data_IF_074964022772
#
_entry.id   IF_074964022772
#
_cell.length_a   1.000
_cell.length_b   1.000
_cell.length_c   1.000
_cell.angle_alpha   90.00
_cell.angle_beta   90.00
_cell.angle_gamma   90.00
#
_symmetry.space_group_name_H-M   'P 1'
#
loop_
_entity.id
_entity.type
_entity.pdbx_description
1 polymer ?
#
# COMPACT_ATOMS: atom_id res chain seq x y z
N UNK A 1 12.99 3.08 -24.34
CA UNK A 1 12.87 4.45 -23.96
C UNK A 1 11.31 4.76 -23.61
N UNK A 2 11.79 5.50 -22.31
CA UNK A 2 10.02 6.08 -21.67
C UNK A 2 9.52 7.11 -23.21
N UNK A 3 8.39 6.80 -23.26
CA UNK A 3 7.72 7.71 -23.59
C UNK A 3 7.63 9.26 -23.52
N UNK A 4 8.14 10.70 -23.94
CA UNK A 4 8.19 11.61 -22.92
C UNK A 4 6.61 11.99 -22.79
N UNK A 5 6.10 11.96 -21.97
CA UNK A 5 4.50 12.51 -21.57
C UNK A 5 4.24 13.34 -20.63
N UNK A 6 3.42 14.15 -21.11
CA UNK A 6 3.12 15.71 -20.99
C UNK A 6 2.81 16.52 -19.43
N UNK A 7 1.96 15.02 -18.86
CA UNK A 7 1.33 15.24 -17.65
C UNK A 7 1.53 13.87 -16.88
N UNK A 8 1.63 13.65 -15.64
CA UNK A 8 0.98 12.37 -14.44
C UNK A 8 -0.23 12.30 -15.14
N UNK A 9 -0.31 11.28 -15.72
CA UNK A 9 -1.76 10.45 -15.52
C UNK A 9 -2.31 10.83 -13.90
N UNK A 10 -3.86 11.08 -14.31
CA UNK A 10 -4.78 11.12 -12.73
C UNK A 10 -6.04 10.33 -13.34
N UNK A 11 -5.82 9.17 -12.95
CA UNK A 11 -7.29 8.25 -13.15
C UNK A 11 -7.86 7.91 -12.07
N UNK A 12 -9.45 7.96 -12.42
CA UNK A 12 -10.53 7.75 -11.45
C UNK A 12 -10.89 6.00 -11.58
N UNK A 13 -10.71 5.97 -10.72
CA UNK A 13 -10.73 4.25 -10.44
C UNK A 13 -12.08 4.08 -9.89
N UNK A 14 -12.90 5.06 -9.36
CA UNK A 14 -14.45 4.97 -8.67
C UNK A 14 -15.08 4.04 -9.56
N UNK A 15 -15.49 3.50 -10.87
CA UNK A 15 -16.22 2.62 -11.21
C UNK A 15 -15.29 1.39 -10.92
N UNK A 16 -13.94 1.15 -11.28
CA UNK A 16 -13.78 0.13 -10.55
C UNK A 16 -13.67 -0.37 -9.05
N UNK A 17 -13.84 0.42 -8.32
CA UNK A 17 -14.40 0.37 -6.99
C UNK A 17 -15.57 0.09 -6.75
N UNK A 18 -16.42 0.45 -7.40
CA UNK A 18 -18.26 0.15 -7.17
C UNK A 18 -18.77 -0.97 -8.07
N UNK A 19 -18.29 -1.47 -9.23
CA UNK A 19 -18.33 -2.62 -10.34
C UNK A 19 -17.71 -3.64 -10.00
N UNK A 20 -16.32 -3.85 -9.06
CA UNK A 20 -15.01 -5.05 -9.23
C UNK A 20 -15.89 -6.48 -8.74
N UNK A 21 -16.77 -6.62 -8.15
CA UNK A 21 -17.80 -7.46 -7.43
C UNK A 21 -19.06 -7.54 -8.44
N UNK A 22 -19.12 -7.27 -9.37
CA UNK A 22 -19.96 -7.12 -10.47
C UNK A 22 -20.05 -8.62 -11.24
N UNK A 23 -20.96 -9.54 -11.33
CA UNK A 23 -20.39 -10.70 -12.58
C UNK A 23 -20.85 -10.16 -13.93
N UNK A 24 -21.67 -9.08 -14.25
CA UNK A 24 -21.57 -8.40 -15.53
C UNK A 24 -20.55 -7.46 -15.74
N UNK A 25 -19.39 -7.23 -15.00
CA UNK A 25 -18.61 -6.40 -14.95
C UNK A 25 -17.46 -6.57 -16.45
N UNK A 26 -17.21 -7.46 -17.14
CA UNK A 26 -16.60 -7.87 -18.29
C UNK A 26 -17.19 -6.55 -19.64
N UNK A 27 -18.61 -6.81 -20.18
CA UNK A 27 -18.60 -5.93 -20.59
C UNK A 27 -19.04 -4.30 -20.16
N UNK A 28 -18.60 -4.01 -19.09
CA UNK A 28 -19.28 -2.71 -18.97
C UNK A 28 -17.89 -1.57 -19.43
N UNK A 29 -18.36 -0.40 -20.29
CA UNK A 29 -18.23 0.23 -21.30
C UNK A 29 -16.88 1.28 -20.54
N UNK A 30 -17.64 1.85 -19.01
CA UNK A 30 -16.38 2.58 -18.37
C UNK A 30 -15.22 1.88 -17.63
N UNK A 31 -15.54 0.76 -17.04
CA UNK A 31 -14.69 -0.04 -16.30
C UNK A 31 -13.40 -0.37 -17.53
N UNK A 32 -14.01 -0.74 -18.53
CA UNK A 32 -13.05 -0.85 -19.65
C UNK A 32 -12.45 0.14 -20.27
N UNK A 33 -12.48 1.32 -19.72
CA UNK A 33 -11.75 2.40 -20.53
C UNK A 33 -10.95 2.63 -19.27
N UNK A 34 -11.26 2.76 -18.06
CA UNK A 34 -10.47 2.70 -16.25
C UNK A 34 -9.57 1.86 -16.80
N UNK A 35 -9.85 0.31 -17.60
CA UNK A 35 -8.52 -0.66 -17.55
C UNK A 35 -7.24 -0.09 -18.37
N UNK A 36 -8.26 0.30 -19.53
CA UNK A 36 -7.21 0.75 -20.75
C UNK A 36 -6.10 1.99 -20.21
N UNK A 37 -6.84 2.94 -19.64
CA UNK A 37 -6.11 4.34 -19.21
C UNK A 37 -5.08 3.49 -17.71
N UNK A 38 -5.03 2.86 -17.10
CA UNK A 38 -4.29 2.41 -16.23
C UNK A 38 -2.89 1.16 -16.98
N UNK A 39 -3.37 0.55 -18.12
CA UNK A 39 -2.42 0.04 -18.56
C UNK A 39 -1.79 1.01 -19.61
N UNK A 40 -2.14 2.16 -20.27
CA UNK A 40 -1.49 2.63 -20.87
C UNK A 40 -0.39 3.82 -20.11
N UNK A 41 -1.32 4.44 -18.75
CA UNK A 41 -0.45 5.18 -17.61
C UNK A 41 1.23 3.58 -17.37
N UNK A 42 0.91 2.70 -17.25
CA UNK A 42 1.75 1.85 -17.05
C UNK A 42 2.85 1.72 -17.93
N UNK A 43 2.37 1.67 -19.51
CA UNK A 43 3.27 1.55 -20.57
C UNK A 43 4.20 2.88 -20.91
N UNK A 44 3.29 4.09 -20.41
CA UNK A 44 3.96 5.21 -21.31
C UNK A 44 4.77 5.73 -20.28
N UNK A 45 3.96 6.33 -18.77
CA UNK A 45 4.52 6.57 -17.28
C UNK A 45 5.56 6.02 -16.86
N UNK A 46 4.76 5.27 -16.43
CA UNK A 46 5.18 3.73 -15.47
C UNK A 46 4.47 4.08 -14.09
N UNK A 47 3.55 5.46 -13.75
CA UNK A 47 3.20 5.49 -12.72
C UNK A 47 2.29 6.60 -13.47
N UNK A 48 1.21 6.34 -12.03
CA UNK A 48 0.00 7.00 -12.25
C UNK A 48 -0.82 7.39 -11.02
N UNK A 49 -1.17 9.13 -10.79
CA UNK A 49 -2.21 9.42 -9.45
C UNK A 49 -3.95 8.46 -9.61
N UNK A 50 -3.95 8.25 -8.76
CA UNK A 50 -5.48 7.80 -8.71
C UNK A 50 -6.49 8.61 -8.05
N UNK A 51 -7.90 8.76 -8.32
CA UNK A 51 -8.61 9.25 -7.74
C UNK A 51 -9.94 8.75 -7.14
N UNK A 52 -11.05 8.31 -6.56
CA UNK A 52 -12.32 7.67 -6.61
C UNK A 52 -11.78 6.02 -5.88
N UNK A 53 -10.86 6.45 -5.04
CA UNK A 53 -9.94 5.36 -4.47
C UNK A 53 -11.03 4.73 -2.79
N UNK A 54 -11.77 5.52 -2.78
CA UNK A 54 -12.76 4.91 -1.67
C UNK A 54 -12.23 5.43 -0.19
N UNK A 55 -11.05 5.96 -0.09
CA UNK A 55 -9.94 6.32 1.19
C UNK A 55 -10.79 7.14 1.54
N UNK A 56 -11.28 7.14 3.11
CA UNK A 56 -11.89 8.49 3.75
C UNK A 56 -10.67 9.77 3.86
N UNK A 57 -11.11 10.75 3.24
CA UNK A 57 -9.93 12.16 3.79
C UNK A 57 -9.24 11.97 4.90
N UNK A 58 -10.39 11.88 6.09
CA UNK A 58 -10.53 12.17 7.73
C UNK A 58 -9.51 11.15 8.08
N UNK A 59 -9.24 9.95 7.58
CA UNK A 59 -8.77 8.70 7.72
C UNK A 59 -7.16 9.20 7.20
N UNK A 60 -7.20 9.55 6.20
CA UNK A 60 -5.48 9.58 5.33
C UNK A 60 -4.61 10.84 6.11
N UNK A 61 -6.08 12.23 6.88
CA UNK A 61 -5.61 13.28 7.81
C UNK A 61 -4.96 13.08 8.76
N UNK A 62 -5.77 11.71 9.82
CA UNK A 62 -5.15 11.31 10.72
C UNK A 62 -4.58 9.92 11.11
N UNK A 63 -4.14 9.89 9.98
CA UNK A 63 -2.51 8.81 9.76
C UNK A 63 -1.49 9.60 9.63
N UNK A 64 -1.21 10.91 9.01
CA UNK A 64 -0.31 11.74 8.46
C UNK A 64 -0.14 12.51 9.76
N UNK A 65 -1.39 12.87 10.95
CA UNK A 65 -0.99 13.71 11.95
C UNK A 65 0.09 12.48 13.12
N UNK A 66 -0.67 11.55 13.17
CA UNK A 66 0.02 10.52 13.84
C UNK A 66 1.44 9.97 13.62
N UNK A 67 1.43 10.00 12.46
CA UNK A 67 3.33 9.68 11.71
C UNK A 67 4.09 10.89 12.02
N UNK A 68 3.51 12.32 12.08
CA UNK A 68 3.91 13.78 12.22
C UNK A 68 4.12 13.93 13.43
N UNK A 69 3.52 13.29 14.42
CA UNK A 69 3.62 13.32 15.94
C UNK A 69 4.83 12.65 16.20
N UNK A 70 5.06 11.10 15.95
CA UNK A 70 5.31 10.11 16.02
C UNK A 70 7.29 10.91 15.68
N UNK A 71 7.04 11.52 14.54
CA UNK A 71 8.71 11.61 14.12
C UNK A 71 9.32 13.02 14.89
N UNK A 72 8.23 13.26 15.52
CA UNK A 72 8.82 14.94 15.83
C UNK A 72 8.98 14.49 17.90
N UNK A 73 8.64 13.17 17.93
CA UNK A 73 9.54 12.66 19.09
C UNK A 73 11.05 12.63 19.12
N UNK A 74 11.86 12.95 20.44
CA UNK A 74 12.80 12.19 20.56
C UNK A 74 13.41 10.97 19.85
N UNK A 75 14.76 11.18 19.41
CA UNK A 75 15.27 10.06 19.09
C UNK A 75 15.25 8.84 19.94
N UNK A 76 15.69 8.72 20.97
CA UNK A 76 15.33 7.62 22.14
C UNK A 76 13.96 7.18 22.25
N UNK A 77 12.90 7.64 21.70
CA UNK A 77 11.72 7.45 22.07
C UNK A 77 11.11 6.72 20.92
N UNK A 78 11.54 7.33 19.64
CA UNK A 78 11.23 6.62 18.23
C UNK A 78 12.50 5.15 18.35
N UNK A 79 13.37 5.42 18.76
CA UNK A 79 13.93 3.86 18.74
C UNK A 79 13.52 2.72 19.79
N UNK A 80 12.81 2.79 20.50
CA UNK A 80 11.60 2.31 21.39
C UNK A 80 11.01 1.02 20.18
N UNK A 81 10.60 1.36 19.14
CA UNK A 81 10.19 0.55 18.44
C UNK A 81 11.13 -0.13 17.34
N UNK A 82 12.38 0.10 17.37
CA UNK A 82 13.44 -0.15 16.45
C UNK A 82 13.00 -1.45 15.52
N UNK A 83 13.39 -1.17 14.03
CA UNK A 83 13.54 -2.32 13.14
C UNK A 83 14.66 -3.39 13.67
N UNK A 84 14.60 -4.68 13.70
CA UNK A 84 15.05 -5.66 14.06
C UNK A 84 14.35 -6.92 13.32
N UNK A 85 15.41 -7.96 12.83
CA UNK A 85 14.70 -9.53 12.59
C UNK A 85 13.69 -10.02 13.25
N UNK A 86 13.39 -9.54 14.88
CA UNK A 86 13.11 -10.31 16.07
C UNK A 86 11.65 -9.68 15.76
N UNK A 87 11.60 -8.48 15.53
CA UNK A 87 10.24 -7.75 15.27
C UNK A 87 9.23 -7.87 13.91
N UNK A 88 10.13 -8.67 12.73
CA UNK A 88 9.92 -9.48 11.49
C UNK A 88 9.67 -8.05 10.43
N UNK A 89 10.83 -7.46 10.70
CA UNK A 89 11.55 -6.20 9.79
C UNK A 89 10.15 -5.00 10.01
N UNK A 90 9.36 -4.92 11.59
CA UNK A 90 8.38 -3.97 11.60
C UNK A 90 9.01 -2.80 12.69
N UNK A 91 8.93 -1.86 12.43
CA UNK A 91 9.16 0.14 13.35
C UNK A 91 9.64 0.49 12.87
N UNK A 92 10.84 1.19 13.60
CA UNK A 92 11.48 2.50 13.01
C UNK A 92 13.15 2.24 12.48
N UNK A 93 13.26 3.31 11.22
CA UNK A 93 14.50 2.87 10.78
C UNK A 93 14.64 4.37 11.02
N UNK A 94 16.06 4.82 11.10
CA UNK A 94 16.95 5.85 11.31
C UNK A 94 17.22 6.44 10.15
N UNK A 95 17.84 7.62 9.70
CA UNK A 95 18.54 8.02 8.43
C UNK A 95 19.75 7.55 8.60
N UNK A 96 20.16 6.71 7.26
CA UNK A 96 21.29 6.14 6.72
C UNK A 96 20.96 4.56 6.67
N UNK A 97 19.76 4.22 7.43
CA UNK A 97 19.66 2.59 7.94
C UNK A 97 19.65 2.21 6.54
N UNK A 98 18.80 2.34 5.40
CA UNK A 98 18.38 1.99 4.36
C UNK A 98 19.41 2.21 3.22
N UNK A 99 19.98 1.42 2.39
CA UNK A 99 21.18 1.93 1.57
C UNK A 99 20.89 1.12 -0.08
N UNK A 100 20.57 2.25 -0.87
CA UNK A 100 20.23 2.04 -1.89
C UNK A 100 21.57 2.48 -3.42
N UNK A 101 21.59 1.09 -3.70
CA UNK A 101 23.15 1.46 -4.87
C UNK A 101 24.19 1.91 -4.13
N UNK A 102 24.80 1.32 -2.83
CA UNK A 102 25.45 1.86 -2.02
C UNK A 102 25.49 3.01 -1.07
N UNK A 103 24.66 3.39 -1.33
CA UNK A 103 24.36 5.29 -0.87
C UNK A 103 23.47 4.69 0.23
N UNK A 104 23.79 5.58 1.49
CA UNK A 104 23.05 5.61 2.84
C UNK A 104 21.26 7.08 2.31
N UNK A 105 20.24 6.24 2.33
CA UNK A 105 19.84 7.01 2.15
C UNK A 105 18.95 8.06 3.42
N UNK A 106 18.42 9.01 3.01
CA UNK A 106 18.40 10.39 3.69
C UNK A 106 17.04 10.47 4.11
N UNK A 107 16.51 9.65 4.74
CA UNK A 107 15.13 9.43 5.53
C UNK A 107 15.03 8.75 6.64
N UNK A 108 14.31 8.94 7.49
CA UNK A 108 13.59 7.82 8.17
C UNK A 108 12.58 7.10 8.02
N UNK A 109 12.08 6.21 8.48
CA UNK A 109 11.03 5.41 7.96
C UNK A 109 10.33 4.61 9.28
N UNK A 110 8.76 4.36 9.31
CA UNK A 110 8.26 3.16 10.06
C UNK A 110 7.85 2.13 9.06
N UNK A 111 8.15 1.06 9.17
CA UNK A 111 7.70 -0.04 8.63
C UNK A 111 6.14 -0.57 9.11
N UNK A 112 5.25 -0.81 8.56
CA UNK A 112 3.78 -1.74 8.94
C UNK A 112 3.77 -2.57 8.01
N UNK A 113 3.04 -4.00 8.49
CA UNK A 113 2.73 -4.61 7.63
C UNK A 113 1.26 -4.98 8.15
N UNK A 114 0.64 -6.09 7.67
CA UNK A 114 -0.82 -6.45 7.83
C UNK A 114 -0.92 -7.38 8.75
N UNK A 115 -0.79 -7.78 9.91
CA UNK A 115 -0.54 -8.72 11.29
C UNK A 115 -0.60 -10.06 10.26
N UNK A 116 0.23 -10.97 10.43
CA UNK A 116 0.09 -12.46 10.16
C UNK A 116 0.06 -13.34 11.22
N UNK A 117 -0.75 -13.89 11.39
CA UNK A 117 -0.95 -15.10 12.74
C UNK A 117 0.64 -15.80 12.53
N UNK A 118 0.78 -16.88 13.73
CA UNK A 118 2.23 -17.54 13.44
C UNK A 118 1.62 -18.70 12.77
N UNK A 119 2.03 -19.68 11.58
CA UNK A 119 1.85 -20.67 11.29
C UNK A 119 1.03 -20.24 10.33
N UNK A 120 0.04 -19.38 9.77
CA UNK A 120 -1.16 -18.95 8.70
C UNK A 120 -0.33 -19.29 6.90
N UNK A 121 0.84 -19.32 7.02
CA UNK A 121 1.13 -19.59 5.51
C UNK A 121 2.91 -20.52 5.70
N UNK A 122 3.39 -21.07 6.79
CA UNK A 122 4.11 -22.33 6.76
C UNK A 122 5.63 -21.29 6.97
N UNK A 123 6.28 -22.12 6.98
CA UNK A 123 7.78 -22.25 7.40
C UNK A 123 8.15 -20.74 6.77
N UNK A 124 8.16 -20.62 5.53
CA UNK A 124 8.61 -19.81 4.48
C UNK A 124 7.93 -18.55 4.85
N UNK A 125 7.10 -18.03 5.47
CA UNK A 125 6.50 -16.80 5.54
C UNK A 125 6.99 -16.52 7.46
N UNK A 126 7.62 -17.11 7.78
CA UNK A 126 8.04 -17.00 9.19
C UNK A 126 8.72 -15.50 10.00
N UNK A 127 9.70 -15.52 8.72
CA UNK A 127 10.18 -13.98 8.82
C UNK A 127 9.68 -12.73 8.94
N UNK A 128 8.10 -12.94 8.39
CA UNK A 128 6.99 -12.08 8.00
C UNK A 128 6.05 -12.00 8.94
N UNK A 129 6.11 -13.55 10.00
CA UNK A 129 5.19 -13.36 11.05
C UNK A 129 5.26 -12.10 12.16
N UNK A 130 4.21 -11.89 12.61
CA UNK A 130 4.02 -11.14 14.24
C UNK A 130 2.76 -9.96 13.81
N UNK A 131 3.11 -8.55 14.54
CA UNK A 131 2.16 -7.66 14.41
C UNK A 131 3.17 -6.25 14.53
N UNK A 132 2.82 -5.14 14.29
CA UNK A 132 3.54 -4.27 14.22
C UNK A 132 4.14 -3.46 15.79
N UNK A 133 5.11 -3.12 15.57
CA UNK A 133 5.46 -2.00 16.99
C UNK A 133 4.53 -0.48 16.80
N UNK A 134 4.05 -1.06 18.04
CA UNK A 134 3.46 0.46 18.09
C UNK A 134 4.03 1.36 19.58
N UNK A 135 4.54 2.47 19.79
CA UNK A 135 4.88 3.33 20.87
C UNK A 135 3.94 3.51 21.64
N UNK A 136 4.36 3.34 23.36
CA UNK A 136 3.28 2.91 24.19
C UNK A 136 2.13 4.49 24.75
N UNK A 137 2.36 5.54 24.39
CA UNK A 137 1.49 6.37 24.44
C UNK A 137 0.43 6.90 23.66
N UNK A 138 0.35 5.78 22.41
CA UNK A 138 -0.36 5.66 21.18
C UNK A 138 -0.99 4.91 20.48
N UNK A 139 -0.83 3.61 21.68
CA UNK A 139 -0.53 2.25 21.05
C UNK A 139 -1.95 1.42 20.87
N UNK A 140 -3.09 1.73 21.45
CA UNK A 140 -4.49 1.03 20.85
C UNK A 140 -4.93 2.21 19.69
N UNK A 141 -5.30 3.18 19.79
CA UNK A 141 -5.89 4.21 19.06
C UNK A 141 -5.11 4.05 17.35
N UNK A 142 -3.77 4.05 17.84
CA UNK A 142 -3.07 3.97 16.22
C UNK A 142 -2.68 2.98 15.73
N UNK A 143 -2.84 1.71 16.19
CA UNK A 143 -3.01 0.47 15.66
C UNK A 143 -4.63 0.13 14.91
N UNK A 144 -5.08 0.47 15.45
CA UNK A 144 -6.89 0.43 15.14
C UNK A 144 -6.62 1.58 13.87
N UNK A 145 -5.66 2.69 14.02
CA UNK A 145 -5.95 3.12 12.60
C UNK A 145 -5.31 2.70 11.44
N UNK A 146 -4.06 2.47 11.81
CA UNK A 146 -2.84 2.05 11.04
C UNK A 146 -3.23 0.46 10.13
N UNK A 147 -4.00 -0.09 10.54
CA UNK A 147 -4.52 -1.56 10.42
C UNK A 147 -6.19 -1.37 9.53
N UNK A 148 -7.21 0.00 9.86
CA UNK A 148 -7.87 0.22 8.66
C UNK A 148 -7.35 1.05 7.50
N UNK A 149 -6.16 1.62 7.95
CA UNK A 149 -5.86 2.46 6.72
C UNK A 149 -4.63 1.19 5.79
N UNK A 150 -4.39 0.59 5.96
CA UNK A 150 -3.17 -0.35 5.54
C UNK A 150 -4.58 -1.22 4.60
N UNK A 151 -5.29 -1.72 5.35
CA UNK A 151 -6.72 -2.78 5.05
C UNK A 151 -7.78 -1.93 3.64
N UNK A 152 -7.50 -0.99 3.92
CA UNK A 152 -8.50 -0.48 2.78
C UNK A 152 -7.62 0.20 1.55
N UNK A 153 -5.98 0.55 1.61
CA UNK A 153 -5.11 0.80 0.95
C UNK A 153 -4.83 -0.70 -0.02
N UNK A 154 -4.74 -1.95 0.90
CA UNK A 154 -4.33 -3.12 0.21
C UNK A 154 -5.18 -3.44 -0.99
N UNK A 155 -6.75 -3.75 -0.06
CA UNK A 155 -7.94 -3.57 -0.72
C UNK A 155 -7.92 -2.73 -1.70
N UNK A 156 -7.73 -1.66 -2.09
CA UNK A 156 -8.12 -0.60 -2.87
C UNK A 156 -7.25 -0.34 -4.27
N UNK A 157 -5.38 -0.95 -3.73
CA UNK A 157 -4.70 -0.61 -4.57
C UNK A 157 -3.77 -1.84 -5.45
N UNK A 158 -4.08 -2.97 -4.81
CA UNK A 158 -3.24 -3.82 -4.60
C UNK A 158 -3.68 -5.15 -5.35
N UNK A 159 -4.57 -6.31 -4.59
CA UNK A 159 -4.85 -7.02 -4.75
C UNK A 159 -6.19 -7.60 -5.46
N UNK A 160 -6.93 -6.81 -5.19
CA UNK A 160 -8.30 -6.76 -6.18
C UNK A 160 -8.86 -6.17 -7.19
N UNK A 161 -8.09 -4.69 -7.39
CA UNK A 161 -9.07 -3.85 -8.42
C UNK A 161 -7.67 -3.74 -10.09
N UNK A 162 -6.60 -2.93 -9.40
CA UNK A 162 -5.68 -2.15 -9.90
C UNK A 162 -4.61 -3.40 -11.05
N UNK A 163 -4.01 -4.22 -10.42
CA UNK A 163 -3.54 -5.44 -10.51
C UNK A 163 -4.21 -6.16 -11.75
N UNK A 164 -5.45 -6.67 -11.04
CA UNK A 164 -6.10 -7.78 -12.28
C UNK A 164 -6.91 -6.99 -13.10
N UNK A 165 -7.25 -5.75 -13.02
CA UNK A 165 -7.31 -4.77 -14.42
C UNK A 165 -6.06 -4.66 -15.40
N UNK A 166 -5.00 -4.20 -14.86
CA UNK A 166 -3.94 -4.38 -15.90
C UNK A 166 -3.70 -5.94 -16.44
N UNK A 167 -3.56 -6.64 -15.61
CA UNK A 167 -3.86 -7.96 -16.27
C UNK A 167 -4.73 -8.89 -17.24
N UNK A 168 -6.23 -8.02 -17.16
CA UNK A 168 -6.58 -8.04 -18.40
C UNK A 168 -7.05 -7.68 -19.16
N UNK A 169 -6.41 -5.86 -19.37
CA UNK A 169 -6.11 -5.82 -20.54
C UNK A 169 -5.14 -5.88 -21.01
N UNK A 170 -3.70 -7.38 -20.54
CA UNK A 170 -3.20 -7.60 -21.50
C UNK A 170 -3.51 -8.87 -21.97
N UNK A 171 -4.86 -9.57 -21.41
CA UNK A 171 -4.96 -10.65 -22.11
C UNK A 171 -4.98 -12.20 -21.41
N UNK A 172 -4.54 -11.13 -20.17
CA UNK A 172 -4.10 -12.57 -19.35
C UNK A 172 -5.29 -12.87 -18.62
N UNK A 173 -5.64 -14.44 -18.24
CA UNK A 173 -7.03 -14.68 -17.62
C UNK A 173 -6.32 -14.66 -16.01
N UNK A 174 -7.49 -14.56 -14.97
CA UNK A 174 -6.90 -14.51 -13.71
C UNK A 174 -7.48 -15.57 -12.82
N UNK A 175 -7.07 -16.52 -13.47
CA UNK A 175 -7.50 -17.83 -12.35
C UNK A 175 -7.81 -17.88 -11.08
N UNK A 176 -9.32 -17.60 -11.15
CA UNK A 176 -9.63 -18.01 -9.46
C UNK A 176 -9.26 -17.28 -8.48
N UNK A 177 -9.91 -15.89 -7.79
CA UNK A 177 -9.81 -16.10 -6.49
C UNK A 177 -11.08 -15.92 -6.11
N UNK A 178 -12.03 -17.05 -5.68
CA UNK A 178 -13.14 -16.63 -4.58
C UNK A 178 -12.55 -15.79 -3.55
N UNK A 179 -13.26 -14.70 -3.43
CA UNK A 179 -12.93 -13.54 -2.19
C UNK A 179 -13.33 -14.45 -1.17
#
# INVERSE_FOLDING_TARGET
MGSDFKSIPLIDIGPLVEKIDDPSMANDKDLLQVVRLLDDACKEAGFFYVKGHGIDESLMREVRNVTREFFQLPYEEKLKIKMTPQSGYRGYQRIGENITKGKPDMHEAIDCYTPIRPGKYGDLAKPMEGSNLWYVCFQIPTSSLFSRYIFKHCKCLHLLKVCPSIACSRGLKIENRKL
#
